data_IF_548094969455
#
_entry.id   IF_548094969455
#
_cell.length_a   1.000
_cell.length_b   1.000
_cell.length_c   1.000
_cell.angle_alpha   90.00
_cell.angle_beta   90.00
_cell.angle_gamma   90.00
#
_symmetry.space_group_name_H-M   'P 1'
#
loop_
_entity.id
_entity.type
_entity.pdbx_description
1 polymer ?
#
# COMPACT_ATOMS: atom_id res chain seq x y z
N UNK A 1 12.97 -13.98 1.90
CA UNK A 1 11.59 -14.72 1.73
C UNK A 1 11.80 -16.04 0.83
N UNK A 2 11.05 -16.97 0.96
CA UNK A 2 10.71 -17.87 -0.01
C UNK A 2 9.32 -17.93 -0.48
N UNK A 3 9.20 -17.44 -2.07
CA UNK A 3 7.76 -18.21 -2.48
C UNK A 3 7.45 -19.32 -3.26
N UNK A 4 7.27 -19.84 -2.65
CA UNK A 4 6.20 -21.11 -3.55
C UNK A 4 5.41 -20.68 -4.28
N UNK A 5 4.56 -21.33 -5.59
CA UNK A 5 3.95 -20.68 -6.26
C UNK A 5 3.00 -22.78 -6.25
N UNK A 6 1.71 -22.83 -5.51
CA UNK A 6 1.06 -23.87 -5.85
C UNK A 6 0.86 -24.19 -7.79
N UNK A 7 0.28 -25.53 -7.78
CA UNK A 7 -0.54 -25.70 -9.05
C UNK A 7 -1.63 -25.40 -9.67
N UNK A 8 -2.01 -24.28 -8.88
CA UNK A 8 -2.81 -23.06 -9.19
C UNK A 8 -2.53 -21.96 -9.06
N UNK A 9 -1.21 -21.69 -9.00
CA UNK A 9 -0.37 -20.17 -9.63
C UNK A 9 -0.65 -19.24 -8.11
N UNK A 10 -0.64 -19.96 -7.13
CA UNK A 10 -0.96 -19.04 -6.14
C UNK A 10 0.38 -19.17 -5.34
N UNK A 11 0.53 -17.60 -4.66
CA UNK A 11 2.00 -17.67 -3.93
C UNK A 11 2.02 -18.16 -2.86
N UNK A 12 2.31 -18.96 -1.93
CA UNK A 12 2.87 -19.66 -0.66
C UNK A 12 3.69 -18.65 -0.01
N UNK A 13 3.78 -17.86 0.53
CA UNK A 13 5.49 -16.77 1.37
C UNK A 13 5.46 -17.40 2.66
N UNK A 14 6.53 -18.44 2.90
CA UNK A 14 7.39 -18.22 4.08
C UNK A 14 8.44 -16.95 4.28
N UNK A 15 8.20 -16.72 5.65
CA UNK A 15 8.70 -15.63 6.67
C UNK A 15 9.62 -16.22 7.19
N UNK A 16 10.84 -16.44 7.18
CA UNK A 16 11.74 -16.73 8.37
C UNK A 16 12.07 -15.85 9.79
N UNK A 17 12.31 -16.36 10.71
CA UNK A 17 12.64 -15.20 11.86
C UNK A 17 14.09 -14.79 11.52
N UNK A 18 14.19 -13.73 12.41
CA UNK A 18 15.75 -13.07 12.58
C UNK A 18 16.11 -12.77 11.64
N UNK A 19 15.73 -11.85 10.23
CA UNK A 19 15.75 -11.29 9.23
C UNK A 19 16.02 -10.17 9.50
N UNK A 20 16.57 -9.53 8.00
CA UNK A 20 17.19 -8.30 8.05
C UNK A 20 15.92 -7.26 8.42
N UNK A 21 14.69 -6.95 8.08
CA UNK A 21 13.62 -6.47 8.25
C UNK A 21 12.97 -6.59 9.90
N UNK A 22 13.92 -7.60 10.99
CA UNK A 22 13.18 -7.65 11.78
C UNK A 22 14.32 -6.72 12.96
N UNK A 23 15.71 -6.21 12.18
CA UNK A 23 16.53 -5.87 12.95
C UNK A 23 16.45 -4.00 12.39
N UNK A 24 15.87 -3.34 11.78
CA UNK A 24 15.48 -2.70 11.35
C UNK A 24 16.22 -0.92 12.60
N UNK A 25 17.25 -0.57 11.99
CA UNK A 25 17.92 0.44 13.22
C UNK A 25 17.98 2.08 12.51
N UNK A 26 17.36 2.94 13.27
CA UNK A 26 17.44 4.43 12.58
C UNK A 26 18.76 5.06 13.20
N UNK A 27 19.93 4.63 11.79
CA UNK A 27 21.34 5.37 12.07
C UNK A 27 20.70 6.73 11.12
N UNK A 28 22.28 7.28 11.20
CA UNK A 28 22.40 8.48 10.76
C UNK A 28 22.22 9.09 9.62
N UNK A 29 22.49 8.24 8.62
CA UNK A 29 21.84 8.38 7.15
C UNK A 29 20.73 8.63 7.09
N UNK A 30 20.12 7.36 7.99
CA UNK A 30 18.58 6.86 7.47
C UNK A 30 18.06 8.29 7.95
N UNK A 31 18.19 9.08 9.21
CA UNK A 31 17.59 10.51 10.27
C UNK A 31 17.95 11.45 8.60
N UNK A 32 19.31 11.44 8.39
CA UNK A 32 19.51 12.69 7.23
C UNK A 32 18.46 12.87 5.96
N UNK A 33 17.65 11.53 5.55
CA UNK A 33 17.00 11.38 4.20
C UNK A 33 15.57 12.09 4.59
N UNK A 34 14.94 11.86 5.66
CA UNK A 34 13.78 12.26 6.41
C UNK A 34 13.27 13.70 6.11
N UNK A 35 14.67 14.20 5.64
CA UNK A 35 14.01 16.21 5.26
C UNK A 35 13.69 16.50 4.08
N UNK A 36 14.25 15.22 3.23
CA UNK A 36 13.86 15.69 1.82
C UNK A 36 13.01 14.48 1.33
N UNK A 37 12.21 14.01 2.27
CA UNK A 37 11.18 13.34 1.58
C UNK A 37 9.99 13.79 0.92
N UNK A 38 9.27 13.35 -0.42
CA UNK A 38 8.26 13.61 -0.59
C UNK A 38 7.34 12.29 -0.46
N UNK A 39 7.67 11.10 -0.04
CA UNK A 39 7.05 10.37 0.47
C UNK A 39 7.96 9.24 1.05
N UNK A 40 6.61 8.00 2.02
CA UNK A 40 7.11 7.32 2.00
C UNK A 40 5.85 5.92 2.65
N UNK A 41 6.14 4.93 1.62
CA UNK A 41 5.29 3.68 1.82
C UNK A 41 5.84 2.90 2.95
N UNK A 42 5.40 2.28 3.95
CA UNK A 42 5.20 1.31 4.75
C UNK A 42 4.09 0.39 5.34
N UNK A 43 4.37 -0.90 5.47
CA UNK A 43 3.75 -1.97 5.95
C UNK A 43 3.73 -2.34 6.92
N UNK A 44 3.11 -3.33 7.78
CA UNK A 44 2.91 -4.46 9.37
C UNK A 44 4.02 -5.26 9.40
N UNK A 45 4.18 -5.74 7.78
CA UNK A 45 5.28 -7.04 8.09
C UNK A 45 6.63 -6.91 8.77
N UNK A 46 7.02 -5.35 8.32
CA UNK A 46 8.57 -4.92 9.46
C UNK A 46 8.26 -4.32 10.83
N UNK A 47 7.11 -4.56 10.91
CA UNK A 47 6.66 -4.13 11.93
C UNK A 47 6.55 -5.27 13.18
N UNK A 48 6.25 -6.62 12.66
CA UNK A 48 6.60 -7.52 13.64
C UNK A 48 7.33 -8.01 14.70
N UNK A 49 8.80 -7.55 14.75
CA UNK A 49 9.49 -7.36 15.45
C UNK A 49 9.55 -5.73 16.63
N UNK A 50 9.83 -5.75 17.64
CA UNK A 50 9.47 -4.80 18.38
C UNK A 50 10.90 -4.28 17.86
N UNK A 51 11.93 -3.89 17.93
CA UNK A 51 12.91 -3.20 17.36
C UNK A 51 12.87 -2.74 15.75
N UNK A 52 12.31 -3.13 15.28
CA UNK A 52 11.77 -2.63 13.89
C UNK A 52 10.56 -1.83 14.04
N UNK A 53 9.86 -2.08 14.56
CA UNK A 53 8.74 -1.37 14.87
C UNK A 53 8.68 0.15 15.61
N UNK A 54 10.08 -0.01 16.76
CA UNK A 54 10.37 1.12 17.23
C UNK A 54 11.66 2.15 16.30
N UNK A 55 12.06 1.67 15.43
CA UNK A 55 12.71 2.23 14.36
C UNK A 55 11.68 2.71 13.36
N UNK A 56 10.94 2.27 13.27
CA UNK A 56 10.10 2.94 11.87
C UNK A 56 9.11 3.84 12.80
N UNK A 57 8.57 3.99 13.76
CA UNK A 57 7.75 4.76 14.12
C UNK A 57 9.06 6.00 14.53
N UNK A 58 9.65 5.75 15.06
CA UNK A 58 10.76 7.09 15.37
C UNK A 58 10.91 7.77 13.80
N UNK A 59 11.30 6.99 12.71
CA UNK A 59 11.49 7.79 10.99
C UNK A 59 9.94 8.25 10.90
N UNK A 60 9.02 7.42 11.08
CA UNK A 60 7.61 8.09 10.94
C UNK A 60 7.48 9.78 11.33
N UNK A 61 7.65 9.38 12.67
CA UNK A 61 7.22 10.61 13.14
C UNK A 61 8.32 11.94 12.82
N UNK A 62 9.71 11.50 12.52
CA UNK A 62 10.44 12.68 11.66
C UNK A 62 10.40 13.20 10.29
N UNK A 63 9.15 12.50 9.59
CA UNK A 63 9.38 12.97 8.45
C UNK A 63 8.38 14.13 8.34
N UNK A 64 8.63 15.35 7.80
CA UNK A 64 7.82 16.79 7.74
C UNK A 64 6.48 16.16 7.33
N UNK A 65 5.53 16.72 7.33
CA UNK A 65 4.01 16.72 7.03
C UNK A 65 4.02 16.90 6.17
N UNK A 66 4.79 17.69 5.22
CA UNK A 66 4.86 17.87 3.72
C UNK A 66 5.00 16.73 3.14
N UNK A 67 4.88 15.70 3.73
CA UNK A 67 5.65 14.50 2.97
C UNK A 67 4.14 13.10 2.93
N UNK A 68 4.01 12.69 2.11
CA UNK A 68 2.75 11.74 1.91
C UNK A 68 3.25 10.48 2.37
N UNK A 69 2.57 10.00 3.66
CA UNK A 69 2.84 9.00 4.30
C UNK A 69 1.69 7.61 3.87
N UNK A 70 2.29 6.74 3.01
CA UNK A 70 1.60 5.86 2.59
C UNK A 70 1.53 4.56 3.39
N UNK A 71 0.62 4.20 4.15
CA UNK A 71 0.41 2.92 4.61
C UNK A 71 -0.49 1.74 3.80
N UNK A 72 0.74 0.86 3.43
CA UNK A 72 0.44 -0.37 2.43
C UNK A 72 -0.16 -1.64 3.25
N UNK A 73 -1.31 -1.90 3.76
CA UNK A 73 -1.31 -3.19 4.96
C UNK A 73 -1.08 -4.34 4.74
N UNK A 74 -0.97 -5.02 3.56
CA UNK A 74 -0.76 -5.89 3.28
C UNK A 74 -0.34 -7.02 3.85
N UNK A 75 -1.67 -7.67 4.75
CA UNK A 75 -1.02 -8.66 5.98
C UNK A 75 -0.14 -9.79 5.49
N UNK A 76 0.54 -10.27 6.19
CA UNK A 76 0.79 -11.81 5.70
C UNK A 76 1.16 -12.36 7.02
N UNK A 77 0.14 -13.58 7.04
CA UNK A 77 0.12 -14.18 7.66
C UNK A 77 -0.83 -13.65 8.96
N UNK A 78 0.00 -14.17 10.54
CA UNK A 78 -0.44 -13.57 11.58
C UNK A 78 0.44 -12.26 12.33
N UNK A 79 1.17 -11.79 11.20
CA UNK A 79 2.31 -10.87 11.73
C UNK A 79 2.11 -9.03 11.74
N UNK A 80 0.65 -9.45 12.42
CA UNK A 80 0.06 -7.72 12.46
C UNK A 80 -0.83 -8.33 13.86
N UNK A 81 -1.08 -7.43 13.91
CA UNK A 81 -1.63 -6.95 15.58
C UNK A 81 -2.97 -5.62 15.05
N UNK A 82 -4.09 -5.34 16.46
CA UNK A 82 -4.65 -4.05 16.20
C UNK A 82 -4.20 -2.94 16.74
N UNK A 83 -3.59 -3.34 17.86
CA UNK A 83 -1.97 -2.32 18.23
C UNK A 83 -1.36 -1.40 17.03
N UNK A 84 -0.35 -2.31 16.07
CA UNK A 84 0.02 -2.42 15.13
C UNK A 84 -0.77 -1.38 14.32
N UNK A 85 -1.31 -1.97 13.94
CA UNK A 85 -2.68 -1.39 12.64
C UNK A 85 -3.08 -0.07 12.97
N UNK A 86 -3.54 -0.03 13.95
CA UNK A 86 -4.17 1.36 15.10
C UNK A 86 -3.35 2.60 14.92
N UNK A 87 -1.70 2.23 15.58
CA UNK A 87 -0.86 3.05 15.22
C UNK A 87 -0.31 3.59 13.73
N UNK A 88 -0.23 2.45 12.93
CA UNK A 88 0.22 3.23 11.96
C UNK A 88 -1.07 3.85 11.30
N UNK A 89 -2.31 3.25 10.87
CA UNK A 89 -3.49 4.44 10.73
C UNK A 89 -3.30 5.90 11.20
N UNK A 90 -2.94 6.36 12.36
CA UNK A 90 -2.36 7.23 12.90
C UNK A 90 -1.51 8.45 12.78
N UNK A 91 -0.52 7.18 11.36
CA UNK A 91 0.67 8.24 11.34
C UNK A 91 0.36 8.20 9.92
N UNK A 92 -0.60 7.37 9.49
CA UNK A 92 -0.79 7.92 7.29
C UNK A 92 -1.59 8.41 7.10
N UNK A 93 -1.21 9.11 5.66
CA UNK A 93 -1.93 10.25 5.21
C UNK A 93 -3.05 9.19 3.98
N UNK A 94 -2.56 8.12 3.69
CA UNK A 94 -2.99 7.16 2.54
C UNK A 94 -2.93 6.26 3.11
N UNK A 95 -4.04 5.39 3.29
CA UNK A 95 -4.46 3.43 3.53
C UNK A 95 -4.80 2.98 1.63
N UNK A 96 -3.89 1.77 1.59
CA UNK A 96 -4.03 1.39 1.10
C UNK A 96 -4.06 -0.22 0.80
N UNK A 97 -5.25 -1.08 1.00
CA UNK A 97 -5.61 -2.42 1.39
C UNK A 97 -6.36 -2.90 0.12
N UNK A 98 -6.39 -4.42 0.05
CA UNK A 98 -7.43 -5.48 -0.91
C UNK A 98 -8.78 -5.18 -0.44
N UNK A 99 -9.58 -5.79 -0.54
CA UNK A 99 -11.14 -6.59 -0.49
C UNK A 99 -10.78 -7.06 0.41
N UNK A 100 -9.89 -8.63 0.68
CA UNK A 100 -9.63 -9.29 1.86
C UNK A 100 -9.27 -9.06 2.85
N UNK A 101 -8.28 -7.77 2.45
CA UNK A 101 -7.79 -7.14 3.79
C UNK A 101 -9.05 -5.97 4.79
N UNK A 102 -9.80 -5.13 3.73
CA UNK A 102 -10.82 -4.65 4.08
C UNK A 102 -11.61 -5.54 5.28
N UNK A 103 -11.99 -6.66 4.85
CA UNK A 103 -12.69 -7.47 5.43
C UNK A 103 -12.09 -7.70 7.12
N UNK A 104 -10.74 -8.33 7.00
CA UNK A 104 -10.28 -7.79 8.42
C UNK A 104 -10.01 -6.84 9.65
N UNK A 105 -9.78 -5.78 8.51
CA UNK A 105 -9.99 -4.53 9.60
C UNK A 105 -11.52 -4.17 9.85
N UNK A 106 -12.33 -4.52 8.98
CA UNK A 106 -14.13 -4.08 9.68
C UNK A 106 -14.11 -4.73 10.57
N UNK A 107 -13.89 -6.27 10.66
CA UNK A 107 -13.94 -7.40 11.58
C UNK A 107 -13.24 -7.04 13.27
N UNK A 108 -11.95 -6.28 12.64
CA UNK A 108 -11.10 -5.69 13.98
C UNK A 108 -11.85 -4.89 14.73
N UNK A 109 -11.74 -3.78 13.98
CA UNK A 109 -12.00 -2.34 14.65
C UNK A 109 -13.66 -2.22 14.52
N UNK A 110 -14.36 -3.03 14.60
CA UNK A 110 -16.40 -3.13 14.58
C UNK A 110 -16.80 -2.12 13.82
N UNK A 111 -16.19 -1.93 12.25
CA UNK A 111 -16.93 -0.74 11.10
C UNK A 111 -17.89 -1.65 10.25
N UNK A 112 -18.36 -0.52 9.75
CA UNK A 112 -19.60 -1.05 8.47
C UNK A 112 -18.85 -2.08 7.67
N UNK A 113 -20.02 -3.36 7.32
CA UNK A 113 -19.73 -4.04 6.30
C UNK A 113 -19.39 -3.46 4.70
N UNK A 114 -20.32 -2.35 4.53
CA UNK A 114 -20.05 -2.26 3.08
C UNK A 114 -18.76 -1.13 2.70
N UNK A 115 -18.22 -1.56 1.98
CA UNK A 115 -16.96 -1.12 1.74
C UNK A 115 -16.99 0.80 1.95
N UNK A 116 -17.82 1.07 1.42
CA UNK A 116 -18.12 2.81 1.29
C UNK A 116 -17.88 3.00 3.32
N UNK A 117 -18.94 2.80 3.00
CA UNK A 117 -19.21 2.88 5.14
C UNK A 117 -18.03 2.46 5.55
N UNK A 118 -17.37 1.52 5.46
CA UNK A 118 -16.32 0.92 6.01
C UNK A 118 -15.22 2.44 6.30
N UNK A 119 -15.03 2.58 5.06
CA UNK A 119 -13.40 3.71 3.91
C UNK A 119 -14.18 5.18 4.73
N UNK A 120 -15.13 5.47 4.84
CA UNK A 120 -15.34 6.60 5.29
C UNK A 120 -15.50 6.61 6.80
N UNK A 121 -15.40 5.28 7.58
CA UNK A 121 -15.67 5.62 9.10
C UNK A 121 -13.86 5.45 9.31
N UNK A 122 -13.20 4.95 8.28
CA UNK A 122 -11.73 5.12 9.07
C UNK A 122 -11.15 6.85 8.74
N UNK A 123 -11.63 7.13 7.65
CA UNK A 123 -11.25 8.42 6.77
C UNK A 123 -12.12 8.95 8.28
N UNK A 124 -13.01 9.34 9.10
CA UNK A 124 -13.51 10.06 9.72
C UNK A 124 -12.57 9.80 11.38
N UNK A 125 -12.15 8.64 11.36
CA UNK A 125 -11.23 8.25 12.70
C UNK A 125 -10.21 8.61 12.69
N UNK A 126 -9.61 8.42 11.44
CA UNK A 126 -8.14 8.96 11.20
C UNK A 126 -7.52 9.95 10.51
N UNK A 127 -8.67 10.25 9.72
CA UNK A 127 -8.61 11.76 8.86
C UNK A 127 -7.66 11.09 8.07
N UNK A 128 -7.61 10.25 7.25
CA UNK A 128 -7.15 10.02 6.25
C UNK A 128 -7.15 10.24 4.96
N UNK A 129 -6.54 11.48 3.97
CA UNK A 129 -6.58 12.37 2.89
C UNK A 129 -6.72 11.40 1.87
N UNK A 130 -6.56 10.26 1.52
CA UNK A 130 -6.95 9.00 0.56
C UNK A 130 -7.17 7.51 1.41
N UNK A 131 -8.01 7.27 0.88
CA UNK A 131 -7.99 5.34 1.33
C UNK A 131 -8.54 4.78 -0.12
N UNK A 132 -7.94 3.49 0.19
CA UNK A 132 -7.49 2.81 -1.78
C UNK A 132 -8.06 1.58 -1.32
N UNK A 133 -8.69 0.30 -2.02
CA UNK A 133 -9.23 -0.70 -1.67
C UNK A 133 -8.67 -1.43 -3.55
N UNK A 134 -8.21 -1.99 -3.53
CA UNK A 134 -7.44 -2.83 -4.47
C UNK A 134 -8.37 -4.12 -4.35
N UNK A 135 -9.12 -4.84 -5.62
CA UNK A 135 -10.21 -6.15 -6.14
C UNK A 135 -9.80 -6.78 -6.97
N UNK A 136 -8.64 -7.19 -6.55
CA UNK A 136 -7.65 -7.93 -7.94
C UNK A 136 -8.29 -7.22 -9.25
N UNK A 137 -9.03 -8.54 -9.91
CA UNK A 137 -9.39 -8.48 -11.50
C UNK A 137 -10.56 -7.51 -11.61
N UNK A 138 -11.05 -7.32 -10.65
CA UNK A 138 -12.48 -6.45 -10.66
C UNK A 138 -12.11 -4.87 -9.77
N UNK A 139 -10.83 -4.91 -10.21
CA UNK A 139 -10.15 -3.16 -10.05
C UNK A 139 -10.19 -2.36 -8.85
N UNK A 140 -10.35 -1.46 -8.51
CA UNK A 140 -10.32 -0.36 -7.19
C UNK A 140 -11.07 0.50 -6.92
N UNK A 141 -11.13 0.73 -5.92
CA UNK A 141 -12.29 2.31 -4.73
C UNK A 141 -10.95 3.03 -4.84
N UNK A 142 -11.13 4.16 -5.00
CA UNK A 142 -10.20 5.19 -4.29
C UNK A 142 -11.35 6.25 -3.45
N UNK A 143 -11.38 6.75 -2.41
CA UNK A 143 -12.16 7.23 -1.99
C UNK A 143 -10.96 8.54 -1.17
N UNK A 144 -11.42 9.92 -1.60
CA UNK A 144 -10.59 11.11 -0.45
C UNK A 144 -12.14 11.56 0.40
N UNK A 145 -12.34 12.43 1.00
CA UNK A 145 -13.04 13.42 1.24
C UNK A 145 -13.80 14.18 0.67
N UNK A 146 -13.31 14.44 -0.13
CA UNK A 146 -14.01 15.36 -1.10
C UNK A 146 -14.43 14.42 -2.63
N UNK A 147 -13.60 13.47 -3.00
CA UNK A 147 -14.13 12.51 -4.35
C UNK A 147 -13.91 10.86 -4.34
N UNK A 148 -14.68 10.85 -5.03
CA UNK A 148 -14.51 8.71 -4.95
C UNK A 148 -14.89 8.60 -6.73
N UNK A 149 -13.19 7.92 -6.55
CA UNK A 149 -13.28 7.10 -8.28
C UNK A 149 -12.92 5.47 -8.07
N UNK A 150 -14.22 4.87 -8.76
CA UNK A 150 -14.26 3.59 -9.05
C UNK A 150 -13.64 3.26 -10.44
N UNK A 151 -12.83 2.06 -10.46
CA UNK A 151 -12.42 1.43 -11.67
C UNK A 151 -12.41 -0.01 -11.64
N UNK A 152 -12.91 -0.72 -12.84
CA UNK A 152 -13.50 -2.15 -13.16
C UNK A 152 -12.07 -3.52 -12.98
N UNK A 153 -11.23 -2.43 -13.35
CA UNK A 153 -9.78 -2.75 -14.01
C UNK A 153 -9.60 -2.87 -15.10
N UNK A 154 -8.45 -3.46 -15.83
CA UNK A 154 -7.76 -4.15 -17.19
C UNK A 154 -8.14 -5.51 -17.27
N UNK A 155 -9.04 -6.04 -18.62
CA UNK A 155 -8.79 -7.25 -18.60
C UNK A 155 -7.02 -7.76 -19.19
N UNK A 156 -6.58 -8.29 -18.13
CA UNK A 156 -5.18 -9.05 -18.74
C UNK A 156 -5.13 -10.65 -18.44
N UNK A 157 -3.90 -11.37 -19.42
CA UNK A 157 -3.42 -12.66 -19.06
C UNK A 157 -2.42 -12.62 -17.98
N UNK A 158 -2.99 -13.27 -17.20
CA UNK A 158 -2.17 -13.37 -15.84
C UNK A 158 -0.72 -14.49 -15.89
N UNK A 159 0.36 -13.52 -16.25
CA UNK A 159 1.64 -14.48 -16.04
C UNK A 159 1.91 -14.77 -14.47
N UNK A 160 2.22 -13.98 -13.63
CA UNK A 160 2.36 -13.79 -12.21
C UNK A 160 1.63 -12.47 -11.87
N UNK A 161 0.90 -12.38 -10.52
CA UNK A 161 0.38 -11.78 -9.05
C UNK A 161 1.60 -10.81 -8.75
N UNK A 162 2.59 -11.10 -8.50
CA UNK A 162 3.88 -10.56 -7.36
C UNK A 162 4.03 -9.35 -7.91
N UNK A 163 4.25 -8.07 -7.08
CA UNK A 163 4.61 -7.20 -7.44
C UNK A 163 3.26 -6.09 -7.80
N UNK A 164 2.13 -6.62 -8.14
CA UNK A 164 0.96 -5.59 -9.05
C UNK A 164 0.98 -4.73 -7.80
N UNK A 165 0.45 -5.65 -6.39
CA UNK A 165 0.38 -4.47 -4.91
C UNK A 165 0.72 -3.26 -4.92
N UNK A 166 2.17 -3.63 -4.80
CA UNK A 166 3.05 -2.87 -5.02
C UNK A 166 3.24 -1.51 -6.31
N UNK A 167 3.49 -2.01 -7.47
CA UNK A 167 2.57 -1.25 -8.62
C UNK A 167 1.80 -0.26 -8.66
N UNK A 168 0.67 -0.90 -7.98
CA UNK A 168 -0.75 0.45 -7.51
C UNK A 168 -0.22 1.27 -6.67
N UNK A 169 0.49 1.01 -5.65
CA UNK A 169 1.02 1.58 -4.52
C UNK A 169 1.64 2.77 -5.15
N UNK A 170 3.00 2.44 -5.64
CA UNK A 170 3.83 3.14 -6.32
C UNK A 170 2.96 4.28 -6.96
N UNK A 171 2.38 3.90 -8.07
CA UNK A 171 1.30 4.87 -9.43
C UNK A 171 0.37 5.28 -8.31
N UNK A 172 -0.59 5.32 -7.85
CA UNK A 172 -1.20 6.14 -6.72
C UNK A 172 -0.71 7.17 -5.86
N UNK A 173 0.37 6.29 -5.10
CA UNK A 173 1.38 7.40 -4.71
C UNK A 173 2.08 8.72 -5.16
N UNK A 174 2.51 8.70 -6.78
CA UNK A 174 3.01 9.03 -7.97
C UNK A 174 1.98 10.22 -8.22
N UNK A 175 0.70 9.53 -8.30
CA UNK A 175 -0.14 10.32 -8.94
C UNK A 175 -0.83 11.35 -7.69
N UNK A 176 -0.41 11.11 -6.64
CA UNK A 176 -0.93 11.52 -5.46
C UNK A 176 -0.20 12.57 -5.05
N UNK A 177 0.85 12.88 -5.03
CA UNK A 177 2.12 13.79 -5.39
C UNK A 177 2.11 14.82 -6.41
N UNK A 178 1.81 14.09 -7.44
CA UNK A 178 1.56 14.99 -8.67
C UNK A 178 0.30 15.60 -8.84
N UNK A 179 -0.59 15.40 -7.91
CA UNK A 179 -2.11 16.32 -7.70
C UNK A 179 -2.47 16.19 -8.87
N UNK A 180 -2.46 14.71 -9.37
CA UNK A 180 -3.69 14.55 -10.63
C UNK A 180 -4.85 14.20 -9.50
N UNK A 181 -5.93 14.18 -10.16
CA UNK A 181 -7.19 13.48 -10.04
C UNK A 181 -7.49 12.22 -9.75
N UNK A 182 -8.18 11.78 -8.79
CA UNK A 182 -8.81 10.54 -8.39
C UNK A 182 -9.01 9.81 -9.62
N UNK A 183 -9.86 9.94 -10.91
CA UNK A 183 -10.01 9.06 -11.72
C UNK A 183 -8.75 9.15 -12.61
N UNK A 184 -7.77 9.87 -13.24
CA UNK A 184 -6.82 9.68 -13.75
C UNK A 184 -5.41 8.88 -12.49
N UNK A 185 -5.27 8.94 -11.32
CA UNK A 185 -5.13 8.18 -10.56
C UNK A 185 -5.15 6.98 -10.73
N UNK A 186 -6.63 6.54 -10.49
CA UNK A 186 -6.95 5.07 -10.45
C UNK A 186 -6.54 4.15 -11.73
N UNK A 187 -7.34 4.96 -12.88
CA UNK A 187 -6.88 4.41 -14.54
C UNK A 187 -5.14 4.01 -14.67
N UNK A 188 -4.10 4.75 -14.21
CA UNK A 188 -3.15 4.65 -14.02
C UNK A 188 -2.67 3.25 -13.52
N UNK A 189 -3.48 3.42 -11.77
CA UNK A 189 -2.65 2.61 -11.11
C UNK A 189 -2.90 1.06 -11.53
N UNK A 190 -4.48 0.76 -12.11
CA UNK A 190 -4.82 0.16 -12.60
C UNK A 190 -4.22 -0.48 -13.71
N UNK A 191 -3.96 0.12 -14.64
CA UNK A 191 -2.82 -0.14 -16.00
C UNK A 191 -1.73 -0.38 -15.55
N UNK A 192 -1.16 -0.06 -14.74
CA UNK A 192 0.32 -0.46 -14.23
C UNK A 192 0.40 -1.65 -13.78
N UNK A 193 -0.83 -1.79 -13.12
CA UNK A 193 -0.54 -3.12 -12.15
C UNK A 193 -1.39 -4.46 -12.91
N UNK A 194 -1.74 -3.94 -14.21
CA UNK A 194 -2.10 -5.06 -14.93
C UNK A 194 -1.10 -5.90 -16.36
N UNK A 195 -0.15 -4.53 -16.48
CA UNK A 195 1.10 -4.59 -16.75
C UNK A 195 2.14 -5.48 -16.69
N UNK A 196 2.12 -5.33 -15.08
CA UNK A 196 3.10 -6.26 -14.08
C UNK A 196 2.18 -7.48 -14.01
N UNK A 197 1.34 -7.82 -13.79
CA UNK A 197 0.29 -9.13 -14.11
C UNK A 197 0.83 -9.93 -15.34
N UNK A 198 0.91 -8.92 -16.40
CA UNK A 198 0.96 -10.06 -17.57
C UNK A 198 2.57 -10.44 -17.55
N UNK A 199 3.45 -10.04 -17.00
CA UNK A 199 4.67 -10.14 -17.03
C UNK A 199 5.45 -11.06 -16.13
N UNK A 200 6.47 -11.56 -16.01
CA UNK A 200 6.90 -12.59 -15.10
C UNK A 200 8.15 -11.83 -14.10
N UNK A 201 7.38 -11.65 -12.93
CA UNK A 201 8.31 -11.33 -11.87
C UNK A 201 7.92 -10.10 -11.26
N UNK A 202 8.47 -9.55 -10.21
CA UNK A 202 7.61 -8.24 -9.39
C UNK A 202 8.08 -7.10 -9.71
N UNK A 203 9.06 -6.92 -10.75
CA UNK A 203 9.28 -5.71 -11.53
C UNK A 203 9.90 -5.84 -12.69
N UNK A 204 8.89 -5.99 -14.02
CA UNK A 204 9.35 -6.17 -15.21
C UNK A 204 9.57 -4.56 -15.34
N UNK A 205 10.19 -4.85 -16.46
CA UNK A 205 10.55 -3.27 -17.31
C UNK A 205 9.15 -2.58 -17.31
N UNK A 206 8.74 -1.53 -17.02
CA UNK A 206 7.99 0.21 -17.08
C UNK A 206 8.06 0.67 -18.63
N UNK A 207 7.07 0.18 -19.67
CA UNK A 207 7.51 1.36 -20.65
C UNK A 207 7.05 2.87 -20.63
N UNK A 208 7.84 3.66 -21.72
CA UNK A 208 7.36 4.76 -21.41
C UNK A 208 5.64 5.53 -21.62
N UNK A 209 4.76 5.22 -21.85
CA UNK A 209 3.99 5.25 -21.93
C UNK A 209 2.94 4.92 -20.40
N UNK A 210 3.34 4.27 -19.58
CA UNK A 210 3.02 4.18 -18.38
C UNK A 210 4.02 4.55 -16.88
N UNK A 211 5.04 5.14 -17.74
CA UNK A 211 4.91 6.57 -15.99
C UNK A 211 4.68 7.62 -16.56
N UNK A 212 4.14 7.62 -15.24
CA UNK A 212 3.90 9.29 -14.92
C UNK A 212 4.67 10.29 -14.86
N UNK A 213 4.82 11.12 -15.85
CA UNK A 213 5.70 12.38 -15.96
C UNK A 213 4.92 13.67 -16.20
N UNK A 214 5.31 14.14 -14.99
CA UNK A 214 4.47 15.95 -15.06
C UNK A 214 4.98 16.17 -16.13
N UNK A 215 4.47 16.76 -17.04
CA UNK A 215 4.67 17.29 -18.28
C UNK A 215 5.07 18.48 -18.08
N UNK A 216 6.24 19.19 -18.38
CA UNK A 216 7.27 20.40 -18.17
C UNK A 216 6.81 21.11 -18.97
#
# INVERSE_FOLDING_TARGET
MNANVDEFGVAHYAFPDDIAWDHLSLNDVARSVTKDLHAVCFGTLAQRATISRAAMADFLDRIPATAIKVFDLNLRQNFYSREVIEASLKRCDVLKLSDEELQVITAMFGLPTKEREALAALDATFGLQLAVVTRGKNGSLLVSPAQLSEHTGFPVTVADTIGAGDAFTAATTLGFILDHDLATINAHANRLAAHVCAQEGAMPAIPAELKLIKSV
#
